data_IF_522212625751
#
_entry.id   IF_522212625751
#
_cell.length_a   1.000
_cell.length_b   1.000
_cell.length_c   1.000
_cell.angle_alpha   90.00
_cell.angle_beta   90.00
_cell.angle_gamma   90.00
#
_symmetry.space_group_name_H-M   'P 1'
#
loop_
_entity.id
_entity.type
_entity.pdbx_description
1 polymer ?
#
# COMPACT_ATOMS: atom_id res chain seq x y z
N UNK A 1 -20.34 -7.94 -44.80
CA UNK A 1 -20.43 -8.50 -43.38
C UNK A 1 -19.23 -7.54 -42.51
N UNK A 2 -20.19 -6.97 -41.90
CA UNK A 2 -19.19 -5.91 -40.32
C UNK A 2 -18.45 -7.00 -39.40
N UNK A 3 -17.26 -6.75 -39.81
CA UNK A 3 -16.70 -7.26 -38.05
C UNK A 3 -16.99 -6.24 -37.23
N UNK A 4 -17.29 -6.79 -36.41
CA UNK A 4 -17.50 -6.18 -34.63
C UNK A 4 -16.20 -6.62 -34.10
N UNK A 5 -15.16 -6.16 -34.17
CA UNK A 5 -14.19 -6.10 -33.52
C UNK A 5 -13.97 -5.45 -32.14
N UNK A 6 -15.29 -5.83 -31.30
CA UNK A 6 -15.20 -5.45 -29.56
C UNK A 6 -14.55 -6.87 -29.22
N UNK A 7 -13.54 -6.37 -29.02
CA UNK A 7 -12.27 -7.10 -27.34
C UNK A 7 -10.95 -5.98 -27.51
N UNK A 8 -11.48 -4.76 -27.08
CA UNK A 8 -10.52 -4.09 -26.01
C UNK A 8 -10.05 -5.28 -24.84
N UNK A 9 -9.39 -5.61 -24.87
CA UNK A 9 -8.52 -6.98 -23.63
C UNK A 9 -8.34 -5.24 -22.88
N UNK A 10 -9.21 -4.77 -21.90
CA UNK A 10 -8.35 -4.04 -21.18
C UNK A 10 -7.83 -4.68 -20.12
N UNK A 11 -6.60 -4.59 -20.66
CA UNK A 11 -5.28 -5.12 -19.51
C UNK A 11 -5.04 -4.82 -18.68
N UNK A 12 -5.73 -5.17 -17.30
CA UNK A 12 -5.78 -4.07 -16.26
C UNK A 12 -4.28 -3.97 -15.86
N UNK A 13 -4.37 -2.94 -15.47
CA UNK A 13 -2.89 -2.81 -14.79
C UNK A 13 -2.73 -3.09 -13.14
N UNK A 14 -2.38 -3.97 -12.74
CA UNK A 14 -2.53 -4.87 -11.77
C UNK A 14 -0.71 -4.64 -11.04
N UNK A 15 -1.53 -3.39 -9.69
CA UNK A 15 -0.24 -3.57 -9.21
C UNK A 15 -0.30 -4.19 -7.85
N UNK A 16 0.43 -4.50 -7.33
CA UNK A 16 0.53 -5.14 -5.82
C UNK A 16 1.94 -4.53 -5.28
N UNK A 17 1.22 -4.33 -3.80
CA UNK A 17 2.26 -3.20 -3.00
C UNK A 17 2.19 -4.07 -1.91
N UNK A 18 3.43 -4.33 -1.18
CA UNK A 18 3.35 -5.56 0.00
C UNK A 18 3.12 -4.22 1.71
N UNK A 19 2.05 -4.75 2.07
CA UNK A 19 2.38 -4.32 3.35
C UNK A 19 3.22 -5.09 4.83
N UNK A 20 4.11 -4.11 5.15
CA UNK A 20 5.00 -4.69 6.29
C UNK A 20 4.66 -3.92 7.45
N UNK A 21 4.11 -4.30 8.40
CA UNK A 21 3.92 -3.77 9.88
C UNK A 21 4.75 -4.56 10.95
N UNK A 22 4.67 -3.56 12.08
CA UNK A 22 4.73 -3.94 13.12
C UNK A 22 4.16 -5.65 13.88
N UNK A 23 4.44 -6.75 14.49
CA UNK A 23 3.29 -7.97 14.71
C UNK A 23 2.39 -7.57 15.85
N UNK A 24 2.28 -6.36 16.78
CA UNK A 24 1.44 -5.25 17.07
C UNK A 24 0.31 -4.69 16.63
N UNK A 25 0.80 -4.43 15.21
CA UNK A 25 -0.54 -3.38 14.70
C UNK A 25 -1.29 -4.32 13.51
N UNK A 26 -0.49 -5.76 13.43
CA UNK A 26 -0.90 -7.00 12.41
C UNK A 26 -2.68 -6.87 12.40
N UNK A 27 -3.21 -7.07 13.28
CA UNK A 27 -4.89 -7.60 13.17
C UNK A 27 -5.83 -6.31 13.20
N UNK A 28 -5.15 -5.26 13.29
CA UNK A 28 -5.68 -4.10 13.33
C UNK A 28 -5.68 -3.16 11.94
N UNK A 29 -4.16 -3.34 11.40
CA UNK A 29 -4.06 -3.14 9.84
C UNK A 29 -4.37 -4.15 8.93
N UNK A 30 -4.72 -5.01 9.16
CA UNK A 30 -5.42 -6.37 8.73
C UNK A 30 -7.07 -6.12 8.00
N UNK A 31 -7.55 -5.44 9.84
CA UNK A 31 -9.00 -4.90 10.05
C UNK A 31 -9.06 -3.73 8.61
N UNK A 32 -8.69 -3.31 8.88
CA UNK A 32 -8.60 -1.18 8.36
C UNK A 32 -8.54 -1.94 6.83
N UNK A 33 -7.55 -2.56 6.04
CA UNK A 33 -7.65 -2.73 5.14
C UNK A 33 -8.80 -3.87 4.50
N UNK A 34 -9.33 -4.51 4.72
CA UNK A 34 -10.10 -5.42 4.62
C UNK A 34 -11.66 -4.71 4.82
N UNK A 35 -12.04 -3.58 5.35
CA UNK A 35 -12.90 -3.25 5.48
C UNK A 35 -13.02 -2.42 4.51
N UNK A 36 -11.75 -2.02 3.71
CA UNK A 36 -11.40 -0.93 2.39
C UNK A 36 -11.97 -1.48 1.20
N UNK A 37 -12.25 -0.91 -0.08
CA UNK A 37 -12.55 -2.23 -1.31
C UNK A 37 -11.46 -1.63 -2.10
N UNK A 38 -10.36 -2.32 -1.42
CA UNK A 38 -8.77 -1.90 -2.09
C UNK A 38 -8.09 -2.78 -2.87
N UNK A 39 -8.49 -4.27 -2.90
CA UNK A 39 -8.20 -5.24 -3.09
C UNK A 39 -7.40 -6.01 -1.73
N UNK A 40 -7.19 -5.53 -0.77
CA UNK A 40 -6.24 -6.51 -0.02
C UNK A 40 -6.68 -7.90 0.21
N UNK A 41 -5.65 -8.17 0.76
CA UNK A 41 -5.30 -9.87 0.00
C UNK A 41 -4.27 -10.14 1.61
N UNK A 42 -4.27 -11.01 2.16
CA UNK A 42 -3.43 -12.01 3.38
C UNK A 42 -2.39 -13.20 2.30
N UNK A 43 -1.35 -12.83 2.51
CA UNK A 43 -0.56 -13.91 1.93
C UNK A 43 0.29 -14.71 2.91
N UNK A 44 -0.25 -15.85 2.83
CA UNK A 44 0.32 -16.86 3.48
C UNK A 44 1.96 -16.89 2.93
N UNK A 45 2.69 -16.57 4.30
CA UNK A 45 4.08 -16.34 3.50
C UNK A 45 4.90 -18.09 4.34
N UNK A 46 5.51 -18.74 3.75
CA UNK A 46 6.61 -20.03 3.86
C UNK A 46 7.07 -19.42 4.87
N UNK A 47 7.85 -18.54 5.10
CA UNK A 47 9.14 -18.01 5.59
C UNK A 47 9.20 -18.03 7.13
N UNK A 48 9.69 -18.16 7.85
CA UNK A 48 9.84 -18.66 9.39
C UNK A 48 10.33 -17.08 9.85
N UNK A 49 11.30 -15.71 8.78
CA UNK A 49 11.98 -14.70 9.36
C UNK A 49 11.01 -14.34 9.23
N UNK A 50 10.28 -14.04 8.27
CA UNK A 50 8.54 -12.62 7.84
C UNK A 50 7.87 -13.34 7.61
N UNK A 51 7.34 -13.87 8.92
CA UNK A 51 6.05 -14.66 8.81
C UNK A 51 4.49 -14.12 8.34
N UNK A 52 4.97 -12.77 8.20
CA UNK A 52 3.69 -11.46 7.83
C UNK A 52 3.52 -11.33 6.51
N UNK A 53 3.01 -10.92 5.60
CA UNK A 53 3.09 -10.13 4.25
C UNK A 53 1.83 -9.81 4.24
N UNK A 54 1.51 -8.83 4.35
CA UNK A 54 -0.07 -8.56 4.32
C UNK A 54 -0.14 -7.58 2.59
N UNK A 55 -0.99 -7.24 1.78
CA UNK A 55 -0.42 -7.17 0.59
C UNK A 55 -1.76 -6.73 -0.52
N UNK A 56 -1.66 -5.15 -0.74
CA UNK A 56 -2.65 -4.70 -1.69
C UNK A 56 -2.56 -4.88 -3.27
N UNK A 57 -3.73 -5.86 -4.25
CA UNK A 57 -3.52 -5.95 -5.37
C UNK A 57 -4.77 -5.74 -5.64
N UNK A 58 -4.71 -4.24 -6.74
CA UNK A 58 -5.36 -3.51 -7.54
C UNK A 58 -4.89 -3.06 -8.78
N UNK A 59 -6.04 -2.94 -9.46
CA UNK A 59 -6.61 -2.08 -11.20
C UNK A 59 -5.94 -1.26 -10.33
N UNK A 60 -4.80 -0.83 -10.59
CA UNK A 60 -4.78 1.02 -10.56
C UNK A 60 -5.32 2.26 -11.40
N UNK A 61 -5.59 2.02 -12.30
CA UNK A 61 -6.56 2.46 -13.14
C UNK A 61 -8.22 2.93 -12.79
N UNK A 62 -8.49 1.65 -12.02
CA UNK A 62 -9.81 1.97 -11.79
C UNK A 62 -9.54 2.14 -10.03
N UNK A 63 -8.42 1.82 -8.76
CA UNK A 63 -8.79 1.99 -7.80
C UNK A 63 -7.87 2.96 -7.22
N UNK A 64 -6.73 3.44 -7.69
CA UNK A 64 -5.50 3.74 -7.24
C UNK A 64 -6.22 5.10 -6.20
N UNK A 65 -6.71 5.61 -6.47
CA UNK A 65 -7.21 6.89 -5.67
C UNK A 65 -8.00 6.30 -3.97
N UNK A 66 -8.73 5.18 -4.45
CA UNK A 66 -9.26 4.23 -2.99
C UNK A 66 -7.82 3.58 -2.54
N UNK A 67 -7.05 3.30 -2.86
CA UNK A 67 -5.78 2.84 -2.53
C UNK A 67 -5.36 3.84 -1.61
N UNK A 68 -5.00 5.24 -2.48
CA UNK A 68 -4.26 6.47 -1.73
C UNK A 68 -5.21 7.02 -0.82
N UNK A 69 -6.47 6.83 -0.59
CA UNK A 69 -7.02 7.47 0.61
C UNK A 69 -7.11 6.62 1.45
N UNK A 70 -7.47 5.02 1.27
CA UNK A 70 -7.24 4.44 2.73
C UNK A 70 -5.58 4.31 2.99
N UNK A 71 -4.42 4.70 2.67
CA UNK A 71 -3.15 4.61 2.87
C UNK A 71 -3.10 6.16 3.78
N UNK A 72 -3.77 7.09 3.27
CA UNK A 72 -3.54 9.04 3.63
C UNK A 72 -4.79 8.47 5.19
N UNK A 73 -5.72 7.75 5.08
CA UNK A 73 -6.98 7.43 6.56
C UNK A 73 -6.32 6.82 7.04
N UNK A 74 -5.25 5.60 6.98
CA UNK A 74 -4.08 5.09 8.06
C UNK A 74 -3.02 5.86 8.38
N UNK A 75 -2.90 6.87 7.94
CA UNK A 75 -1.93 8.15 8.02
C UNK A 75 -2.75 9.03 9.44
N UNK A 76 -4.05 9.07 9.33
CA UNK A 76 -4.56 10.11 10.20
C UNK A 76 -4.83 10.01 11.96
N UNK A 77 -4.57 8.52 11.87
CA UNK A 77 -3.81 7.88 13.18
C UNK A 77 -2.63 8.80 13.45
N UNK A 78 -3.09 9.33 14.50
CA UNK A 78 -1.85 9.87 15.22
C UNK A 78 -0.68 9.21 15.73
N UNK A 79 -0.76 8.02 16.41
CA UNK A 79 0.15 6.60 16.53
C UNK A 79 0.48 5.82 15.89
N UNK A 80 0.50 6.14 14.62
CA UNK A 80 1.23 5.38 13.27
C UNK A 80 1.78 6.54 12.51
N UNK A 81 3.13 6.04 12.23
CA UNK A 81 4.09 6.05 11.01
C UNK A 81 3.59 5.61 10.14
N UNK A 82 3.85 6.23 8.89
CA UNK A 82 3.61 5.20 7.72
C UNK A 82 4.89 5.76 6.66
N UNK A 83 5.93 4.74 5.68
CA UNK A 83 6.65 5.09 5.19
C UNK A 83 6.70 4.12 3.52
N UNK A 84 6.67 4.59 3.07
CA UNK A 84 6.11 3.93 1.26
C UNK A 84 7.61 3.88 0.70
N UNK A 85 8.09 2.54 0.59
CA UNK A 85 9.34 2.37 -0.14
C UNK A 85 9.13 1.74 -1.67
N UNK A 86 9.85 3.04 -2.67
CA UNK A 86 9.14 2.66 -3.90
C UNK A 86 10.39 2.22 -4.71
N UNK A 87 10.47 1.62 -5.92
CA UNK A 87 11.33 1.22 -6.64
C UNK A 87 12.26 2.23 -7.92
N UNK A 88 13.51 2.51 -7.96
CA UNK A 88 14.09 3.27 -8.49
C UNK A 88 14.82 2.61 -9.81
N UNK A 89 14.67 3.72 -10.74
CA UNK A 89 14.37 3.10 -12.05
C UNK A 89 16.39 2.91 -12.17
N UNK A 90 17.34 2.94 -11.64
CA UNK A 90 18.33 2.68 -11.62
C UNK A 90 18.62 1.46 -11.17
N UNK A 91 17.84 0.39 -10.26
CA UNK A 91 18.06 -0.89 -10.77
C UNK A 91 16.65 -1.55 -9.57
N UNK A 92 16.42 -2.41 -10.01
CA UNK A 92 15.35 -2.93 -9.08
C UNK A 92 15.59 -3.50 -7.36
N UNK A 93 16.82 -3.47 -7.32
CA UNK A 93 17.22 -3.66 -5.60
C UNK A 93 17.37 -1.96 -5.04
N UNK A 94 17.27 -1.08 -5.80
CA UNK A 94 17.62 0.21 -5.45
C UNK A 94 16.22 0.61 -4.52
N UNK A 95 16.12 0.88 -3.65
CA UNK A 95 14.29 1.43 -3.00
C UNK A 95 14.68 2.65 -2.17
N UNK A 96 14.14 3.64 -2.84
CA UNK A 96 13.99 4.79 -2.13
C UNK A 96 13.02 4.72 -1.03
N UNK A 97 12.97 5.41 0.71
CA UNK A 97 11.94 5.11 1.07
C UNK A 97 11.66 6.80 1.73
N UNK A 98 10.23 7.42 1.61
CA UNK A 98 9.42 8.30 1.88
C UNK A 98 8.65 7.91 2.90
N UNK A 99 8.50 8.68 4.10
CA UNK A 99 7.94 8.63 5.14
C UNK A 99 6.93 9.68 4.73
N UNK A 100 5.97 9.50 4.81
CA UNK A 100 4.26 10.13 4.76
C UNK A 100 3.99 10.65 6.09
N UNK A 101 3.88 12.24 5.79
CA UNK A 101 4.03 13.30 6.42
C UNK A 101 2.28 14.39 6.72
N UNK A 102 1.57 13.93 5.87
CA UNK A 102 0.39 14.82 5.73
C UNK A 102 -0.72 13.63 4.95
N UNK A 103 -1.89 13.45 5.76
CA UNK A 103 -2.55 12.74 5.48
C UNK A 103 -3.74 13.35 4.12
N UNK A 104 -3.67 15.04 3.85
CA UNK A 104 -4.32 15.76 3.14
C UNK A 104 -3.68 15.65 1.53
N UNK A 105 -2.69 14.91 1.60
CA UNK A 105 -2.45 14.93 -0.18
C UNK A 105 -2.31 13.67 -0.92
N UNK A 106 -3.84 13.48 -0.55
CA UNK A 106 -4.36 11.78 -1.43
C UNK A 106 -3.53 12.04 -3.06
N UNK A 107 -3.41 12.75 -3.77
CA UNK A 107 -3.39 12.71 -5.34
C UNK A 107 -1.78 12.53 -5.33
N UNK A 108 -0.67 12.63 -4.70
CA UNK A 108 0.52 12.80 -4.42
C UNK A 108 0.90 11.05 -3.42
N UNK A 109 -0.11 10.77 -2.70
CA UNK A 109 0.03 9.68 -2.52
C UNK A 109 -0.31 8.46 -3.88
N UNK A 110 -0.90 8.85 -4.71
CA UNK A 110 -1.48 7.82 -5.64
C UNK A 110 -0.66 8.05 -6.77
N UNK A 111 0.46 9.59 -6.77
CA UNK A 111 1.45 9.60 -7.52
C UNK A 111 2.47 8.92 -7.15
N UNK A 112 2.39 8.75 -6.20
CA UNK A 112 3.80 7.96 -5.36
C UNK A 112 3.42 6.10 -5.52
N UNK A 113 2.41 5.92 -5.67
CA UNK A 113 1.59 4.43 -5.49
C UNK A 113 2.28 3.52 -6.70
N UNK A 114 2.54 4.36 -8.02
CA UNK A 114 2.93 4.25 -9.10
C UNK A 114 3.92 3.29 -8.99
N UNK A 115 4.56 4.10 -8.41
CA UNK A 115 6.45 3.38 -8.29
C UNK A 115 6.83 2.46 -6.65
N UNK A 116 5.54 2.36 -6.36
CA UNK A 116 5.88 1.86 -4.51
C UNK A 116 5.55 -0.09 -4.74
N UNK A 117 6.58 -0.22 -3.85
CA UNK A 117 6.79 -1.99 -3.59
C UNK A 117 6.06 -2.33 -2.41
N UNK A 118 6.44 -1.66 -1.71
CA UNK A 118 5.93 -1.84 -0.42
C UNK A 118 5.88 -0.50 0.58
N UNK A 119 4.82 -0.85 1.71
CA UNK A 119 4.59 0.17 2.37
C UNK A 119 4.73 -0.75 3.99
N UNK A 120 5.58 0.55 4.52
CA UNK A 120 6.20 0.19 6.18
C UNK A 120 4.80 1.20 7.01
N UNK A 121 4.65 0.01 8.31
CA UNK A 121 3.35 0.58 8.75
C UNK A 121 3.84 0.32 10.61
N UNK A 122 4.43 1.52 11.52
CA UNK A 122 5.14 1.38 12.38
C UNK A 122 4.49 2.23 13.45
N UNK A 123 4.79 1.83 14.77
CA UNK A 123 5.03 2.88 16.14
C UNK A 123 5.33 4.04 15.95
N UNK A 124 4.36 5.13 16.46
CA UNK A 124 5.28 6.64 16.56
C UNK A 124 5.90 6.47 17.77
N UNK A 125 7.18 6.17 17.77
CA UNK A 125 7.80 6.26 18.76
C UNK A 125 8.17 7.74 19.43
N UNK A 126 7.96 8.66 18.81
CA UNK A 126 8.23 9.68 19.34
C UNK A 126 6.71 10.48 20.98
N UNK A 127 5.78 9.27 20.71
CA UNK A 127 4.61 9.25 21.52
C UNK A 127 4.23 8.71 22.41
N UNK A 128 5.63 7.78 22.68
CA UNK A 128 6.05 6.25 23.67
C UNK A 128 6.37 6.67 25.01
N UNK A 129 6.95 8.16 24.83
CA UNK A 129 8.02 9.25 26.05
C UNK A 129 7.55 10.10 26.84
N UNK A 130 5.50 10.32 26.56
CA UNK A 130 5.10 11.27 27.42
C UNK A 130 4.09 10.74 28.23
N UNK A 131 4.47 9.82 29.30
CA UNK A 131 4.35 9.05 30.17
C UNK A 131 5.27 9.54 31.43
#
# INVERSE_FOLDING_TARGET
MEKTVNSDLHLGQYWRIDIVCDPELRDEVGQYFSLHDVGFSKIEVFSVENPYKLALFFDFAKKGVEVAKAIMGLLDRNDIEITMYRATDSSPQSVKSIKLRKSEDVEKCKDLLSTCVAIGVQRNKEKEGSE
#
